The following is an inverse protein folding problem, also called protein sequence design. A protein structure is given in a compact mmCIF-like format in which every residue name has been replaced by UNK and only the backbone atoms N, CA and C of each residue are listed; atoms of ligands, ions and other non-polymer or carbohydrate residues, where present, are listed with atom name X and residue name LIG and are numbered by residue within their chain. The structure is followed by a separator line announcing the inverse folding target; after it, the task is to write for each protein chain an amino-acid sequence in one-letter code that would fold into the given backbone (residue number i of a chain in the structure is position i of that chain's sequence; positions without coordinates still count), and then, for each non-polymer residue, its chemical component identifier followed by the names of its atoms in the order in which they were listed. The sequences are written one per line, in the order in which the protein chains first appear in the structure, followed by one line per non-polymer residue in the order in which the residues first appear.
data_IF_147756616775
#
_entry.id   IF_147756616775
#
_cell.length_a   1.000
_cell.length_b   1.000
_cell.length_c   1.000
_cell.angle_alpha   90.00
_cell.angle_beta   90.00
_cell.angle_gamma   90.00
#
_symmetry.space_group_name_H-M   'P 1'
#
loop_
_entity.id
_entity.type
_entity.pdbx_description
1 polymer ?
#
# COMPACT_ATOMS: atom_id res chain seq x y z
N UNK A 1 -3.44 13.86 -27.24
CA UNK A 1 -4.11 12.91 -26.62
C UNK A 1 -4.00 11.72 -27.61
N UNK A 2 -3.53 12.21 -29.38
CA UNK A 2 -3.59 10.84 -30.28
C UNK A 2 -2.67 9.44 -30.08
N UNK A 3 -1.19 9.29 -29.67
CA UNK A 3 -0.78 8.77 -29.60
C UNK A 3 -1.17 7.52 -28.46
N UNK A 4 -1.79 7.83 -27.35
CA UNK A 4 -2.32 6.57 -26.62
C UNK A 4 -3.64 6.30 -26.66
N UNK A 5 -4.23 6.75 -27.77
CA UNK A 5 -5.79 6.73 -28.28
C UNK A 5 -5.41 5.49 -29.02
N UNK A 6 -4.65 5.46 -30.01
CA UNK A 6 -4.47 4.61 -30.69
C UNK A 6 -3.36 3.71 -30.69
N UNK A 7 -2.47 3.86 -29.82
CA UNK A 7 -0.89 3.02 -30.05
C UNK A 7 -1.42 1.84 -28.55
N UNK A 8 -1.64 2.70 -27.16
CA UNK A 8 -1.74 1.98 -26.11
C UNK A 8 -3.21 0.92 -26.14
N UNK A 9 -3.00 0.21 -24.76
CA UNK A 9 -4.05 -0.99 -24.99
C UNK A 9 -4.79 0.01 -23.78
N UNK A 10 -6.60 -0.91 -24.29
CA UNK A 10 -7.65 -0.41 -23.90
C UNK A 10 -7.67 -0.28 -22.16
N UNK A 11 -6.91 -0.93 -21.78
CA UNK A 11 -6.48 -1.91 -19.83
C UNK A 11 -6.65 -0.23 -19.23
N UNK A 12 -5.96 1.08 -19.83
CA UNK A 12 -5.70 1.62 -19.39
C UNK A 12 -6.56 2.25 -18.33
N UNK A 13 -6.87 3.24 -17.01
CA UNK A 13 -7.58 3.80 -15.88
C UNK A 13 -7.36 4.91 -15.71
N UNK A 14 -6.18 5.69 -15.25
CA UNK A 14 -6.32 6.69 -14.79
C UNK A 14 -5.70 7.98 -15.64
N UNK A 15 -5.66 7.40 -16.88
CA UNK A 15 -5.64 8.39 -17.80
C UNK A 15 -6.99 9.25 -18.43
N UNK A 16 -7.68 8.17 -17.85
CA UNK A 16 -9.23 8.93 -18.27
C UNK A 16 -10.18 9.44 -17.36
N UNK A 17 -9.35 9.35 -16.00
CA UNK A 17 -9.34 10.01 -14.70
C UNK A 17 -8.75 11.07 -14.94
N UNK A 18 -7.72 11.87 -15.47
CA UNK A 18 -7.26 12.47 -15.08
C UNK A 18 -6.55 13.17 -16.61
N UNK A 19 -7.69 13.23 -17.81
CA UNK A 19 -6.95 13.64 -19.20
C UNK A 19 -6.24 15.02 -19.45
N UNK A 20 -5.16 14.76 -18.34
CA UNK A 20 -3.80 16.19 -18.54
C UNK A 20 -2.87 15.12 -18.81
N UNK A 21 -2.00 15.97 -20.12
CA UNK A 21 -0.55 15.29 -20.39
C UNK A 21 0.63 16.18 -18.82
N UNK A 22 0.86 15.13 -18.63
CA UNK A 22 1.78 15.47 -16.86
C UNK A 22 3.78 15.93 -17.89
N UNK A 23 3.79 16.72 -17.13
CA UNK A 23 5.14 17.14 -17.96
C UNK A 23 5.86 17.14 -16.59
N UNK A 24 5.83 17.91 -15.49
CA UNK A 24 6.89 17.86 -14.61
C UNK A 24 5.97 17.57 -13.05
N UNK A 25 7.05 17.10 -12.60
CA UNK A 25 6.53 16.96 -10.97
C UNK A 25 7.46 17.70 -9.58
N UNK A 26 6.90 17.69 -8.57
CA UNK A 26 8.04 17.89 -7.69
C UNK A 26 6.94 18.13 -6.48
N UNK A 27 7.80 17.41 -5.13
CA UNK A 27 7.06 17.01 -3.82
C UNK A 27 5.76 16.52 -3.96
N UNK A 28 4.40 17.19 -3.53
CA UNK A 28 3.32 17.33 -3.57
C UNK A 28 2.39 17.73 -5.33
N UNK A 29 2.83 18.21 -6.26
CA UNK A 29 2.38 18.98 -7.28
C UNK A 29 3.30 17.94 -8.85
N UNK A 30 2.10 17.94 -9.43
CA UNK A 30 2.23 17.93 -10.96
C UNK A 30 1.94 18.67 -11.62
N UNK A 31 2.52 18.89 -12.48
CA UNK A 31 2.15 19.86 -13.60
C UNK A 31 2.29 19.72 -15.30
N UNK A 32 1.32 19.88 -15.90
CA UNK A 32 0.56 19.57 -17.23
C UNK A 32 1.24 20.26 -18.44
N UNK A 33 1.51 19.82 -19.34
CA UNK A 33 1.96 20.67 -21.06
C UNK A 33 1.18 21.79 -21.28
N UNK A 34 0.74 22.20 -20.25
CA UNK A 34 -0.37 23.55 -20.34
C UNK A 34 0.59 24.49 -19.10
N UNK A 35 1.17 24.03 -18.45
CA UNK A 35 1.72 24.55 -17.46
C UNK A 35 0.74 24.75 -16.06
N UNK A 36 -0.42 23.99 -15.87
CA UNK A 36 -1.60 23.77 -15.05
C UNK A 36 -0.76 23.07 -14.00
N UNK A 37 -0.84 23.76 -12.58
CA UNK A 37 -0.20 22.78 -11.56
C UNK A 37 -1.62 22.20 -10.15
N UNK A 38 -1.55 20.87 -10.19
CA UNK A 38 -2.29 20.32 -9.79
C UNK A 38 -1.79 19.68 -8.26
N UNK A 39 -2.25 19.98 -7.18
CA UNK A 39 -1.82 19.07 -5.43
C UNK A 39 -2.28 17.59 -5.72
N UNK A 40 -1.31 16.69 -5.33
CA UNK A 40 -1.69 14.73 -5.82
C UNK A 40 -1.72 14.91 -4.68
N UNK A 41 -3.08 14.17 -4.22
CA UNK A 41 -3.24 13.39 -2.95
C UNK A 41 -3.88 11.67 -3.75
N UNK A 42 -3.05 11.51 -4.87
CA UNK A 42 -2.66 10.10 -4.84
C UNK A 42 -1.32 9.76 -5.09
N UNK A 43 -0.45 10.55 -5.45
CA UNK A 43 1.29 10.07 -5.17
C UNK A 43 1.43 8.65 -6.07
N UNK A 44 1.41 8.28 -6.62
CA UNK A 44 1.44 7.55 -7.62
C UNK A 44 0.51 6.18 -7.07
N UNK A 45 -0.44 6.32 -6.33
CA UNK A 45 -1.31 5.19 -5.72
C UNK A 45 -0.38 4.88 -4.48
N UNK A 46 0.29 5.64 -3.77
CA UNK A 46 1.33 5.60 -2.14
C UNK A 46 2.68 5.48 -3.26
N UNK A 47 2.95 4.98 -3.97
CA UNK A 47 4.29 4.55 -4.12
C UNK A 47 5.29 5.84 -3.99
N UNK A 48 4.96 6.98 -4.32
CA UNK A 48 5.30 8.35 -4.06
C UNK A 48 5.64 9.19 -2.52
N UNK A 49 5.53 8.33 -1.47
CA UNK A 49 4.87 8.91 0.20
C UNK A 49 6.51 10.30 0.31
N UNK A 50 7.15 9.91 -0.42
CA UNK A 50 8.61 11.19 0.14
C UNK A 50 8.34 12.21 -1.08
N UNK A 51 7.28 12.12 -1.76
CA UNK A 51 7.06 13.26 -2.79
C UNK A 51 7.83 12.92 -4.26
N UNK A 52 7.19 13.54 -5.37
CA UNK A 52 7.36 13.55 -6.09
C UNK A 52 8.58 14.52 -6.49
N UNK A 53 10.20 13.36 -7.25
CA UNK A 53 11.65 14.01 -7.06
C UNK A 53 12.10 14.62 -6.22
N UNK A 54 11.65 14.12 -4.84
CA UNK A 54 12.45 14.06 -3.69
C UNK A 54 13.94 14.32 -3.86
N UNK A 55 14.66 15.93 -3.67
CA UNK A 55 15.79 16.58 -4.06
C UNK A 55 17.26 15.82 -3.59
N UNK A 56 16.79 15.19 -2.29
CA UNK A 56 17.84 13.88 -1.86
C UNK A 56 17.84 13.06 -2.79
N UNK A 57 16.80 12.32 -2.98
CA UNK A 57 16.97 11.03 -3.32
C UNK A 57 17.43 11.15 -4.79
N UNK A 58 17.11 12.10 -5.62
CA UNK A 58 17.29 12.48 -7.04
C UNK A 58 18.60 12.67 -7.32
N UNK A 59 19.77 13.10 -6.11
CA UNK A 59 20.93 13.59 -6.09
C UNK A 59 21.94 11.99 -5.97
N UNK A 60 21.24 11.55 -4.82
CA UNK A 60 21.48 10.01 -5.04
C UNK A 60 21.46 9.15 -6.24
N UNK A 61 20.21 9.32 -7.24
CA UNK A 61 20.29 8.59 -7.97
C UNK A 61 21.24 9.16 -9.11
N UNK A 62 21.31 11.10 -9.47
CA UNK A 62 22.04 11.16 -10.44
C UNK A 62 23.47 11.10 -10.45
N UNK A 63 24.20 10.79 -8.97
CA UNK A 63 25.13 10.51 -8.67
C UNK A 63 25.79 9.20 -9.02
N UNK A 64 24.70 8.11 -8.73
CA UNK A 64 25.03 6.78 -9.12
C UNK A 64 24.98 6.36 -10.35
N UNK A 65 24.33 6.85 -11.05
CA UNK A 65 24.50 7.00 -12.58
C UNK A 65 25.41 7.68 -12.89
N UNK A 66 26.13 8.36 -12.72
CA UNK A 66 27.40 9.62 -12.52
C UNK A 66 28.44 8.73 -12.68
N UNK A 67 28.56 7.99 -11.47
CA UNK A 67 30.09 7.26 -11.19
C UNK A 67 29.91 6.07 -12.05
N UNK A 68 28.92 5.36 -12.98
CA UNK A 68 29.20 4.35 -13.45
C UNK A 68 29.01 3.01 -12.54
N UNK A 69 28.32 2.91 -11.57
CA UNK A 69 27.97 1.78 -10.63
C UNK A 69 27.10 0.80 -11.20
N UNK A 70 27.40 -0.23 -10.70
CA UNK A 70 26.04 -1.81 -11.04
C UNK A 70 24.31 -0.97 -10.84
N UNK A 71 23.94 -1.13 -11.83
CA UNK A 71 22.78 -0.77 -11.97
C UNK A 71 21.59 -2.12 -11.82
N UNK A 72 22.34 -3.23 -12.62
CA UNK A 72 20.95 -4.29 -12.66
C UNK A 72 22.30 -5.49 -12.06
N UNK A 73 21.93 -6.21 -10.37
CA UNK A 73 22.56 -7.50 -10.47
C UNK A 73 21.77 -8.44 -10.26
N UNK A 74 20.69 -8.80 -10.39
CA UNK A 74 20.03 -10.12 -9.72
C UNK A 74 19.90 -10.02 -7.89
N UNK A 75 20.90 -11.05 -7.66
CA UNK A 75 21.07 -11.41 -6.31
C UNK A 75 22.68 -11.06 -6.01
N UNK A 76 23.52 -10.81 -7.16
CA UNK A 76 25.29 -10.49 -6.73
C UNK A 76 25.13 -9.34 -5.93
N UNK A 77 26.24 -9.43 -4.88
CA UNK A 77 26.38 -8.78 -4.12
C UNK A 77 27.10 -7.58 -4.61
N UNK A 78 26.67 -6.10 -4.60
CA UNK A 78 26.78 -5.15 -4.45
C UNK A 78 26.72 -4.11 -2.92
N UNK A 79 27.82 -3.12 -3.42
CA UNK A 79 27.89 -1.65 -2.49
C UNK A 79 26.17 -1.51 -2.20
N UNK A 80 25.48 -0.77 -3.06
CA UNK A 80 24.18 -0.55 -2.62
C UNK A 80 23.07 -1.16 -2.34
N UNK A 81 23.32 -2.51 -2.36
CA UNK A 81 22.54 -4.07 -1.72
C UNK A 81 22.94 -4.02 -0.56
N UNK A 82 24.22 -4.22 0.02
CA UNK A 82 24.58 -4.24 1.11
C UNK A 82 24.10 -2.82 2.10
N UNK A 83 24.25 -1.37 1.49
CA UNK A 83 24.08 -0.29 2.22
C UNK A 83 22.60 -0.56 2.82
N UNK A 84 21.67 -0.93 1.51
CA UNK A 84 20.00 -1.50 2.07
C UNK A 84 20.04 -2.58 3.07
N UNK A 85 20.59 -3.25 3.10
CA UNK A 85 20.42 -4.23 4.06
C UNK A 85 21.01 -3.90 5.11
N UNK A 86 21.83 -3.28 5.70
CA UNK A 86 22.17 -2.48 6.78
C UNK A 86 21.42 -1.58 7.27
N UNK A 87 20.92 -0.38 6.06
CA UNK A 87 19.74 0.33 6.71
C UNK A 87 18.45 -0.21 7.14
N UNK A 88 18.15 -1.13 6.33
CA UNK A 88 16.67 -2.04 6.88
C UNK A 88 16.89 -2.63 7.69
N UNK A 89 18.27 -3.27 8.52
CA UNK A 89 18.26 -3.70 10.08
C UNK A 89 18.25 -3.01 10.76
N UNK A 90 19.54 -1.92 10.75
CA UNK A 90 19.91 -1.00 12.08
C UNK A 90 18.62 -0.06 12.02
N UNK A 91 18.02 0.36 10.91
CA UNK A 91 16.88 1.55 11.63
C UNK A 91 15.36 1.01 11.23
N UNK A 92 15.12 -0.21 11.28
CA UNK A 92 13.85 -0.76 10.87
C UNK A 92 13.76 -2.35 11.55
N UNK A 93 14.54 -2.96 11.70
CA UNK A 93 13.94 -4.23 11.98
C UNK A 93 14.53 -4.54 13.85
N UNK A 94 15.67 -4.42 13.82
CA UNK A 94 16.71 -4.61 14.92
C UNK A 94 15.62 -3.44 16.15
N UNK A 95 15.56 -2.18 15.94
CA UNK A 95 14.77 -1.20 16.96
C UNK A 95 13.69 -1.62 17.62
N UNK A 96 12.94 -2.60 16.22
CA UNK A 96 11.51 -3.28 16.52
C UNK A 96 11.33 -4.65 16.59
N UNK A 97 12.55 -5.43 17.39
CA UNK A 97 12.75 -6.80 17.65
C UNK A 97 12.53 -7.88 16.54
N UNK A 98 12.52 -7.34 15.66
CA UNK A 98 11.95 -8.15 13.97
C UNK A 98 13.17 -9.31 13.62
N UNK A 99 13.17 -10.78 13.93
CA UNK A 99 14.35 -11.48 13.26
C UNK A 99 13.78 -12.02 11.86
N UNK A 100 14.08 -10.85 11.34
CA UNK A 100 13.68 -10.89 10.02
C UNK A 100 15.02 -11.01 8.83
N UNK A 101 14.95 -11.99 7.62
CA UNK A 101 15.84 -11.53 6.51
C UNK A 101 15.29 -10.72 5.92
N UNK A 102 15.55 -10.43 4.67
CA UNK A 102 15.82 -9.54 3.49
C UNK A 102 15.70 -10.51 2.15
N UNK A 103 14.54 -10.83 1.96
CA UNK A 103 14.17 -11.44 0.07
C UNK A 103 13.78 -9.94 -0.33
N UNK A 104 14.79 -9.80 -2.22
CA UNK A 104 14.58 -9.04 -2.59
C UNK A 104 13.42 -10.14 -3.83
N UNK A 105 12.60 -9.60 -4.34
CA UNK A 105 11.60 -10.72 -4.47
C UNK A 105 11.04 -9.63 -6.28
N UNK A 106 11.18 -8.61 -6.40
CA UNK A 106 11.39 -8.25 -8.12
C UNK A 106 10.62 -6.53 -8.07
N UNK A 107 10.10 -6.04 -9.10
CA UNK A 107 9.21 -4.88 -9.46
C UNK A 107 8.36 -4.33 -8.24
N UNK A 108 7.54 -5.28 -8.20
CA UNK A 108 5.86 -5.18 -7.63
C UNK A 108 5.32 -5.59 -6.50
N UNK A 109 4.43 -5.10 -5.90
CA UNK A 109 3.80 -5.61 -4.28
C UNK A 109 3.49 -7.08 -4.94
N UNK A 110 2.67 -7.10 -5.76
CA UNK A 110 1.78 -8.19 -6.57
C UNK A 110 3.15 -9.56 -6.88
N UNK A 111 4.26 -9.11 -6.99
CA UNK A 111 5.32 -10.34 -6.82
C UNK A 111 6.16 -10.92 -5.58
N UNK A 112 5.88 -9.36 -4.57
CA UNK A 112 6.58 -9.90 -2.90
C UNK A 112 4.95 -10.76 -2.51
N UNK A 113 3.59 -10.30 -2.66
CA UNK A 113 2.61 -11.77 -2.40
C UNK A 113 2.79 -12.89 -3.14
N UNK A 114 3.23 -12.99 -4.27
CA UNK A 114 3.90 -14.53 -5.04
C UNK A 114 4.43 -15.44 -4.20
N UNK A 115 5.62 -14.20 -3.61
CA UNK A 115 6.84 -15.10 -2.93
C UNK A 115 5.90 -15.77 -1.67
N UNK A 116 5.43 -15.12 -0.98
CA UNK A 116 5.08 -15.33 0.54
C UNK A 116 3.97 -16.25 0.41
N UNK A 117 2.97 -16.27 -0.22
CA UNK A 117 2.38 -17.33 -0.76
C UNK A 117 2.69 -18.87 -0.90
N UNK A 118 4.33 -18.63 -2.01
CA UNK A 118 5.10 -19.38 -2.39
C UNK A 118 5.84 -20.11 -1.01
N UNK A 119 6.21 -19.53 -0.75
CA UNK A 119 7.07 -19.63 0.93
C UNK A 119 5.93 -20.17 1.65
N UNK A 120 5.07 -20.02 2.20
CA UNK A 120 4.13 -20.25 3.03
C UNK A 120 3.45 -21.76 2.81
N UNK A 121 3.20 -21.72 1.67
CA UNK A 121 2.77 -23.19 0.98
C UNK A 121 3.79 -24.33 0.98
N UNK A 122 5.24 -23.80 0.75
CA UNK A 122 6.92 -24.60 0.86
C UNK A 122 6.60 -25.13 2.42
N UNK A 123 6.42 -23.95 3.11
CA UNK A 123 7.04 -24.18 4.66
C UNK A 123 5.80 -25.28 5.49
N UNK A 124 4.50 -25.26 5.13
CA UNK A 124 3.10 -25.85 5.95
C UNK A 124 2.92 -27.11 4.86
N UNK A 125 2.94 -26.72 3.47
CA UNK A 125 2.51 -28.58 2.73
C UNK A 125 0.90 -28.23 2.23
N UNK A 126 0.79 -26.61 2.90
CA UNK A 126 -0.77 -26.78 2.66
C UNK A 126 -0.87 -25.66 1.41
N UNK A 127 -2.39 -25.69 0.89
CA UNK A 127 -2.46 -24.82 -0.42
C UNK A 127 -3.46 -23.26 -0.05
N UNK A 128 -4.77 -23.86 0.66
CA UNK A 128 -5.51 -22.70 0.92
C UNK A 128 -4.88 -21.58 1.74
N UNK A 129 -6.16 -20.02 1.45
CA UNK A 129 -5.38 -19.29 1.97
C UNK A 129 -6.73 -18.49 2.10
N UNK A 130 -6.76 -17.63 3.89
CA UNK A 130 -7.29 -16.81 4.25
C UNK A 130 -7.11 -15.52 4.18
N UNK A 131 -8.15 -15.10 3.91
CA UNK A 131 -8.01 -13.52 3.64
C UNK A 131 -9.18 -12.80 3.85
N UNK A 132 -9.60 -11.46 3.41
CA UNK A 132 -10.66 -10.64 4.09
C UNK A 132 -11.22 -9.92 2.68
N UNK A 133 -12.69 -9.34 3.25
CA UNK A 133 -13.30 -8.92 2.01
C UNK A 133 -12.78 -7.33 2.26
N UNK A 134 -12.56 -7.02 1.06
CA UNK A 134 -12.20 -5.43 0.23
C UNK A 134 -10.54 -5.72 0.06
N UNK A 135 -10.02 -6.90 0.68
CA UNK A 135 -8.31 -7.13 0.25
C UNK A 135 -7.96 -6.69 -1.19
N UNK A 136 -7.07 -6.13 -0.84
CA UNK A 136 -6.33 -5.88 -2.21
C UNK A 136 -4.55 -6.53 -2.18
N UNK A 137 -3.93 -7.57 -2.81
CA UNK A 137 -3.03 -8.22 -2.93
C UNK A 137 -2.42 -8.03 -4.48
N UNK A 138 -2.65 -7.24 -5.22
CA UNK A 138 -2.24 -7.31 -6.77
C UNK A 138 -2.94 -8.42 -7.83
N UNK A 139 -2.17 -7.59 -8.83
CA UNK A 139 -3.18 -8.39 -9.98
C UNK A 139 -2.57 -9.94 -10.78
N UNK A 140 -1.52 -9.65 -10.39
CA UNK A 140 -1.22 -11.53 -10.64
C UNK A 140 -1.92 -12.73 -10.37
N UNK A 141 -1.39 -13.52 -11.10
CA UNK A 141 -1.92 -15.18 -11.07
C UNK A 141 -2.59 -15.00 -9.86
N UNK A 142 -1.89 -15.72 -8.98
CA UNK A 142 -2.19 -15.78 -6.93
C UNK A 142 -2.85 -14.74 -6.34
N UNK A 143 -2.27 -14.12 -6.76
CA UNK A 143 -2.61 -12.32 -5.99
C UNK A 143 -3.90 -11.66 -6.38
N UNK A 144 -3.66 -12.27 -7.72
CA UNK A 144 -5.42 -11.18 -7.96
C UNK A 144 -6.65 -12.61 -7.54
N UNK A 145 -6.46 -13.79 -7.33
CA UNK A 145 -7.22 -14.87 -7.29
C UNK A 145 -7.75 -14.76 -5.79
N UNK A 146 -6.56 -13.79 -4.86
CA UNK A 146 -6.91 -13.64 -3.19
C UNK A 146 -6.92 -12.17 -2.84
N UNK A 147 -7.60 -11.41 -4.14
CA UNK A 147 -7.62 -9.92 -3.72
C UNK A 147 -9.40 -9.64 -3.78
N UNK A 148 -10.06 -9.85 -2.61
CA UNK A 148 -11.15 -10.21 -2.85
C UNK A 148 -12.34 -8.85 -2.80
N UNK A 149 -11.54 -7.64 -2.95
CA UNK A 149 -11.69 -6.00 -3.97
C UNK A 149 -11.97 -6.31 -5.04
N UNK A 150 -11.41 -7.33 -5.81
CA UNK A 150 -11.52 -7.92 -7.04
C UNK A 150 -12.42 -8.67 -7.79
N UNK A 151 -13.52 -9.32 -6.66
CA UNK A 151 -14.54 -10.23 -6.90
C UNK A 151 -15.24 -10.07 -7.75
N UNK A 152 -15.84 -10.69 -8.55
CA UNK A 152 -17.00 -10.09 -9.05
C UNK A 152 -16.26 -9.58 -10.99
N UNK A 153 -15.38 -9.19 -10.85
CA UNK A 153 -14.60 -9.47 -12.45
C UNK A 153 -14.30 -10.47 -12.89
N UNK A 154 -14.95 -10.56 -14.38
CA UNK A 154 -14.69 -11.30 -15.00
C UNK A 154 -13.60 -12.22 -15.21
N UNK A 155 -12.41 -11.55 -15.25
CA UNK A 155 -11.18 -11.59 -15.48
C UNK A 155 -10.59 -12.64 -14.43
N UNK A 156 -11.19 -12.37 -12.89
CA UNK A 156 -10.11 -12.76 -12.09
C UNK A 156 -10.97 -14.34 -11.74
N UNK A 157 -10.25 -15.40 -12.35
CA UNK A 157 -10.55 -17.05 -12.17
C UNK A 157 -9.91 -17.19 -10.71
N UNK A 158 -10.73 -17.61 -9.78
CA UNK A 158 -10.88 -18.47 -8.86
C UNK A 158 -9.92 -19.82 -9.14
N UNK A 159 -8.38 -19.23 -8.45
CA UNK A 159 -6.72 -19.82 -8.51
C UNK A 159 -6.30 -20.12 -7.74
N UNK A 160 -7.58 -21.47 -6.87
CA UNK A 160 -6.78 -21.99 -5.44
C UNK A 160 -7.82 -21.86 -4.14
N UNK A 161 -7.71 -22.92 -3.31
CA UNK A 161 -8.46 -22.64 -2.16
C UNK A 161 -8.14 -21.29 -1.70
N UNK A 162 -9.37 -20.25 -1.55
CA UNK A 162 -9.36 -19.43 -1.04
C UNK A 162 -10.24 -18.89 -0.34
N UNK A 163 -10.13 -18.75 0.97
CA UNK A 163 -11.94 -17.96 1.40
C UNK A 163 -11.60 -16.15 1.99
N UNK A 164 -12.30 -15.58 1.74
CA UNK A 164 -12.36 -14.06 2.37
C UNK A 164 -13.28 -14.37 3.62
N UNK A 165 -13.11 -13.55 4.66
CA UNK A 165 -13.60 -13.58 5.81
C UNK A 165 -14.56 -11.97 6.03
N UNK A 166 -15.58 -11.72 6.70
CA UNK A 166 -16.00 -10.24 6.92
C UNK A 166 -14.63 -9.18 7.53
N UNK A 167 -14.51 -8.04 6.73
CA UNK A 167 -13.65 -7.02 7.41
C UNK A 167 -14.23 -6.71 8.90
N UNK A 168 -12.95 -6.61 9.94
CA UNK A 168 -13.34 -6.67 10.78
C UNK A 168 -13.05 -4.84 11.47
N UNK A 169 -13.06 -4.06 11.80
CA UNK A 169 -13.41 -3.06 12.30
C UNK A 169 -13.61 -2.83 14.20
N UNK A 170 -14.31 -3.74 14.85
CA UNK A 170 -14.66 -4.09 15.81
C UNK A 170 -15.15 -4.84 16.32
N UNK A 171 -13.65 -5.74 16.55
CA UNK A 171 -14.10 -6.89 17.06
C UNK A 171 -15.09 -7.48 17.70
N UNK A 172 -15.49 -8.58 17.68
CA UNK A 172 -16.61 -9.39 18.25
C UNK A 172 -16.60 -10.82 17.85
N UNK A 173 -16.83 -11.59 19.69
CA UNK A 173 -16.51 -12.94 19.99
C UNK A 173 -17.20 -13.85 18.49
N UNK A 174 -18.22 -13.55 17.43
CA UNK A 174 -18.54 -13.96 16.33
C UNK A 174 -17.22 -14.01 15.31
N UNK A 175 -16.38 -13.26 15.45
CA UNK A 175 -15.09 -12.24 14.70
C UNK A 175 -14.34 -13.68 14.61
N UNK A 176 -13.72 -13.88 15.91
CA UNK A 176 -12.81 -15.38 16.81
C UNK A 176 -13.44 -16.30 15.89
N UNK A 177 -14.46 -16.91 16.60
CA UNK A 177 -15.37 -18.08 15.94
C UNK A 177 -15.27 -18.30 14.41
N UNK A 178 -15.20 -17.37 13.38
CA UNK A 178 -15.38 -17.55 12.17
C UNK A 178 -13.91 -17.46 11.60
N UNK A 179 -13.13 -17.28 12.22
CA UNK A 179 -11.55 -17.45 11.69
C UNK A 179 -11.09 -18.35 12.77
N UNK A 180 -11.39 -19.09 13.41
CA UNK A 180 -11.02 -20.12 14.05
C UNK A 180 -11.50 -21.39 12.94
N UNK A 181 -12.62 -21.33 12.95
CA UNK A 181 -13.53 -22.17 11.84
C UNK A 181 -12.87 -22.22 10.70
N UNK A 182 -12.10 -21.01 10.38
CA UNK A 182 -11.71 -20.68 9.00
C UNK A 182 -10.21 -21.51 8.97
N UNK A 183 -9.44 -21.31 9.56
CA UNK A 183 -8.01 -22.00 9.76
C UNK A 183 -8.12 -23.76 10.35
N UNK A 184 -9.01 -23.87 10.81
CA UNK A 184 -9.20 -25.17 11.00
C UNK A 184 -9.74 -26.35 9.83
N UNK A 185 -10.21 -25.20 8.78
CA UNK A 185 -11.29 -26.21 7.59
C UNK A 185 -10.43 -26.48 6.61
N UNK A 186 -11.13 -26.92 5.84
CA UNK A 186 -10.56 -27.41 4.40
C UNK A 186 -11.01 -25.97 3.38
N UNK A 187 -10.39 -25.58 2.32
CA UNK A 187 -11.06 -24.73 1.28
C UNK A 187 -10.72 -25.60 -0.09
N UNK A 188 -11.97 -25.91 -0.80
CA UNK A 188 -11.79 -26.89 -1.90
C UNK A 188 -10.87 -28.45 -1.47
N UNK A 189 -10.81 -28.62 -0.69
CA UNK A 189 -10.83 -29.62 -0.17
C UNK A 189 -8.90 -29.57 0.22
N UNK A 190 -7.91 -28.60 0.36
CA UNK A 190 -7.67 -28.05 1.19
C UNK A 190 -7.01 -27.19 2.15
N UNK A 191 -5.81 -27.62 2.71
CA UNK A 191 -5.99 -27.22 3.82
C UNK A 191 -5.35 -25.90 4.01
N UNK A 192 -5.70 -25.27 5.05
CA UNK A 192 -5.21 -23.54 5.28
C UNK A 192 -3.53 -23.40 5.68
N UNK A 193 -2.65 -22.79 4.93
CA UNK A 193 -1.35 -22.37 5.25
C UNK A 193 -0.53 -21.28 5.37
N UNK A 194 -2.09 -20.52 4.87
CA UNK A 194 -1.58 -19.01 5.09
C UNK A 194 -2.59 -18.23 5.67
N UNK A 195 -2.75 -17.53 6.39
CA UNK A 195 -3.78 -15.99 6.43
C UNK A 195 -2.86 -14.48 6.03
N UNK A 196 -3.38 -14.03 5.26
CA UNK A 196 -2.99 -12.76 4.38
C UNK A 196 -3.80 -11.41 4.45
N UNK A 197 -3.65 -10.47 5.21
CA UNK A 197 -4.39 -9.33 5.30
C UNK A 197 -3.14 -7.82 5.70
N UNK A 198 -3.97 -7.01 4.79
CA UNK A 198 -3.38 -5.50 4.33
C UNK A 198 -3.68 -5.43 6.55
N UNK A 199 -2.63 -4.58 6.99
CA UNK A 199 -3.54 -4.50 8.21
C UNK A 199 -4.05 -2.81 8.45
N UNK A 200 -3.76 -2.08 7.52
CA UNK A 200 -4.51 -1.07 6.91
C UNK A 200 -5.33 -1.59 5.70
N UNK A 201 -6.75 -1.58 5.06
CA UNK A 201 -6.86 -2.16 3.82
C UNK A 201 -6.82 -0.97 3.13
N UNK A 202 -5.78 -0.36 1.48
CA UNK A 202 -6.17 0.53 1.14
C UNK A 202 -7.06 0.64 0.04
N UNK A 203 -7.01 0.00 -0.60
CA UNK A 203 -8.34 -0.34 -2.11
C UNK A 203 -9.76 -0.62 -1.43
N UNK A 204 -9.87 -1.18 -0.25
CA UNK A 204 -10.71 -1.72 0.49
C UNK A 204 -11.77 -0.48 0.72
N UNK A 205 -11.27 0.52 0.78
CA UNK A 205 -11.73 1.93 1.51
C UNK A 205 -11.21 2.70 2.84
N UNK A 206 -9.35 2.53 2.83
CA UNK A 206 -9.01 3.32 4.02
C UNK A 206 -9.22 2.69 5.19
N UNK A 207 -9.14 0.99 5.47
CA UNK A 207 -9.99 0.14 6.67
C UNK A 207 -8.71 0.21 7.61
N UNK A 208 -8.26 0.45 8.64
CA UNK A 208 -7.75 -0.38 9.92
C UNK A 208 -8.49 -1.21 10.21
N UNK A 209 -7.55 -2.47 10.54
CA UNK A 209 -8.36 -3.84 11.50
C UNK A 209 -8.19 -3.10 13.12
N UNK A 210 -9.41 -3.82 13.59
CA UNK A 210 -9.37 -3.28 14.98
C UNK A 210 -7.50 -4.36 16.08
N UNK A 211 -6.77 -3.95 16.28
CA UNK A 211 -5.79 -3.85 16.62
C UNK A 211 -5.67 -5.46 17.61
N UNK A 212 -6.72 -5.36 18.59
CA UNK A 212 -6.81 -6.65 19.07
C UNK A 212 -7.08 -7.96 18.83
N UNK A 213 -8.18 -7.57 17.44
CA UNK A 213 -8.21 -8.68 16.22
C UNK A 213 -7.34 -8.98 15.85
N UNK A 214 -5.73 -8.07 15.04
CA UNK A 214 -4.80 -8.86 14.63
C UNK A 214 -4.00 -9.76 15.13
N UNK A 215 -4.12 -9.06 17.30
CA UNK A 215 -3.40 -10.02 18.03
C UNK A 215 -4.20 -11.48 18.63
N UNK A 216 -5.24 -11.34 18.16
CA UNK A 216 -6.42 -13.11 17.47
C UNK A 216 -5.68 -13.77 16.43
N UNK A 217 -5.61 -12.59 15.60
CA UNK A 217 -5.20 -13.89 14.02
C UNK A 217 -3.50 -14.10 14.36
N UNK A 218 -2.44 -13.39 15.22
CA UNK A 218 -1.57 -14.12 15.04
C UNK A 218 -1.80 -15.45 16.10
N UNK A 219 -2.77 -15.44 17.33
CA UNK A 219 -2.48 -16.72 18.20
C UNK A 219 -3.07 -17.41 17.54
N UNK A 220 -4.33 -17.28 16.63
CA UNK A 220 -4.92 -18.60 16.02
C UNK A 220 -4.36 -19.22 15.25
N UNK A 221 -3.83 -18.26 14.50
CA UNK A 221 -2.82 -19.23 13.44
C UNK A 221 -1.52 -19.43 13.88
N UNK A 222 -1.05 -19.38 15.19
CA UNK A 222 0.03 -20.45 15.92
C UNK A 222 -0.77 -21.71 15.91
N UNK A 223 -1.72 -21.26 16.57
CA UNK A 223 -2.58 -22.82 17.24
C UNK A 223 -2.91 -23.73 15.79
N UNK A 224 -3.19 -23.34 14.63
CA UNK A 224 -3.28 -23.86 13.65
C UNK A 224 -1.98 -24.18 12.70
N UNK A 225 -0.74 -24.14 13.13
CA UNK A 225 0.34 -24.02 12.14
C UNK A 225 0.15 -23.53 10.79
N UNK A 226 -0.14 -21.92 10.95
CA UNK A 226 -0.80 -21.41 9.79
C UNK A 226 0.26 -20.16 9.59
N UNK A 227 0.71 -19.78 8.58
CA UNK A 227 1.77 -18.45 8.33
C UNK A 227 0.59 -17.41 8.26
N UNK A 228 1.29 -16.45 8.70
CA UNK A 228 0.79 -15.16 9.05
C UNK A 228 1.59 -13.92 7.99
N UNK A 229 0.47 -13.57 6.83
CA UNK A 229 1.41 -12.38 5.87
C UNK A 229 0.90 -11.11 5.98
N UNK A 230 1.32 -10.11 6.43
CA UNK A 230 1.26 -8.94 6.56
C UNK A 230 1.43 -8.48 5.22
N UNK A 231 0.26 -7.93 4.55
CA UNK A 231 0.38 -7.21 3.34
C UNK A 231 0.86 -5.68 3.80
N UNK A 232 1.85 -5.22 3.67
CA UNK A 232 2.37 -3.20 4.03
C UNK A 232 2.37 -2.96 2.93
N UNK A 233 1.83 -3.50 1.70
CA UNK A 233 2.73 -2.86 0.02
C UNK A 233 1.51 -1.38 0.11
N UNK A 234 1.14 -0.84 0.41
CA UNK A 234 0.54 0.16 0.46
C UNK A 234 0.33 1.03 1.73
N UNK A 235 0.01 0.45 2.85
CA UNK A 235 0.30 0.65 4.47
C UNK A 235 1.29 1.32 5.05
N UNK A 236 2.07 0.12 4.69
CA UNK A 236 3.71 0.21 4.95
C UNK A 236 4.51 1.81 4.98
N UNK A 237 5.49 1.24 5.07
CA UNK A 237 6.92 2.64 4.67
C UNK A 237 6.23 4.32 5.58
N UNK A 238 5.99 3.81 6.91
CA UNK A 238 5.70 5.50 6.68
C UNK A 238 4.16 5.87 6.98
N UNK A 239 3.32 5.15 5.99
CA UNK A 239 2.44 6.00 5.40
C UNK A 239 0.65 6.04 6.57
N UNK A 240 0.86 4.79 7.60
CA UNK A 240 -0.05 4.85 8.47
C UNK A 240 0.43 5.91 10.02
N UNK A 241 1.51 6.38 10.28
CA UNK A 241 2.44 6.96 10.97
C UNK A 241 3.67 6.30 11.35
N UNK A 242 3.58 5.05 11.65
CA UNK A 242 5.02 3.72 12.30
C UNK A 242 5.04 3.34 10.88
N UNK A 243 6.41 2.95 10.73
CA UNK A 243 7.24 2.49 9.49
C UNK A 243 5.83 1.14 9.28
N UNK A 244 5.86 0.45 9.61
CA UNK A 244 4.63 -1.05 9.33
C UNK A 244 3.32 -0.34 10.33
N UNK A 245 2.01 -0.21 9.06
CA UNK A 245 0.68 -0.30 9.51
C UNK A 245 0.35 -1.45 10.93
N UNK A 246 0.97 -2.49 11.29
CA UNK A 246 0.42 -3.29 11.80
C UNK A 246 1.12 -3.24 13.51
N UNK A 247 2.24 -2.68 13.48
CA UNK A 247 2.52 -1.76 14.88
C UNK A 247 1.58 -1.21 15.73
N UNK A 248 2.25 -1.53 17.14
CA UNK A 248 0.98 -0.70 18.20
C UNK A 248 -0.26 -2.21 18.10
N UNK A 249 0.03 -3.07 17.47
CA UNK A 249 -0.88 -4.28 17.61
C UNK A 249 -0.15 -6.12 18.11
N UNK A 250 -0.59 -6.89 18.60
CA UNK A 250 0.31 -8.16 18.58
C UNK A 250 0.07 -8.77 17.54
N UNK A 251 0.00 -8.48 16.14
CA UNK A 251 0.06 -9.65 15.12
C UNK A 251 1.37 -10.13 14.77
N UNK A 252 2.71 -9.58 15.20
CA UNK A 252 3.80 -10.71 15.23
C UNK A 252 3.96 -10.80 13.72
N UNK A 253 3.72 -10.79 12.12
CA UNK A 253 3.81 -11.54 11.17
C UNK A 253 5.10 -12.06 10.83
N UNK A 254 5.01 -13.61 10.18
CA UNK A 254 5.87 -14.41 9.58
C UNK A 254 6.59 -13.84 8.36
N UNK A 255 5.70 -13.13 7.37
CA UNK A 255 6.36 -12.44 6.50
C UNK A 255 5.43 -11.25 6.00
N UNK A 256 6.55 -9.88 5.97
CA UNK A 256 5.69 -9.20 5.77
C UNK A 256 6.00 -8.31 3.93
N UNK A 257 4.84 -8.49 3.38
CA UNK A 257 5.12 -7.96 2.22
C UNK A 257 5.37 -6.19 2.13
N UNK A 258 6.40 -5.63 1.19
CA UNK A 258 6.90 -4.25 1.39
C UNK A 258 7.16 -4.47 -0.14
N UNK A 259 6.91 -3.12 -0.73
CA UNK A 259 7.13 -2.63 -2.10
C UNK A 259 6.80 -1.12 -2.05
N UNK A 260 6.09 -0.58 -3.40
CA UNK A 260 5.29 1.31 -3.36
C UNK A 260 6.83 2.47 -2.90
N UNK A 261 6.87 2.50 -1.63
CA UNK A 261 7.35 3.53 -0.94
C UNK A 261 8.42 3.73 -0.57
N UNK A 262 9.10 2.17 -0.47
CA UNK A 262 10.43 1.36 -0.38
C UNK A 262 11.43 2.03 -0.90
N UNK A 263 11.30 2.24 -2.55
CA UNK A 263 12.41 2.72 -2.81
C UNK A 263 12.86 4.26 -2.87
N UNK A 264 11.63 4.65 -1.79
CA UNK A 264 12.05 6.16 -1.97
C UNK A 264 11.66 6.97 -2.98
N UNK A 265 12.18 6.75 -3.69
CA UNK A 265 11.98 7.68 -5.66
C UNK A 265 10.85 7.11 -6.36
N UNK A 266 9.90 6.07 -5.87
CA UNK A 266 8.59 5.31 -6.76
C UNK A 266 9.61 4.61 -7.85
N UNK A 267 10.82 4.19 -7.53
CA UNK A 267 11.50 3.17 -8.98
C UNK A 267 10.95 1.92 -8.47
N UNK A 268 10.58 0.95 -9.21
CA UNK A 268 9.97 -0.51 -9.14
C UNK A 268 11.17 -1.34 -8.26
N UNK A 269 10.59 -1.88 -6.86
CA UNK A 269 11.15 -2.47 -5.89
C UNK A 269 10.35 -3.16 -5.16
N UNK A 270 10.66 -4.63 -4.78
CA UNK A 270 9.45 -5.14 -4.06
C UNK A 270 10.51 -6.08 -3.16
N UNK A 271 10.01 -6.12 -1.91
CA UNK A 271 10.77 -6.98 -1.14
C UNK A 271 9.52 -7.46 0.21
N UNK A 272 10.26 -8.91 0.60
CA UNK A 272 9.91 -9.64 1.43
C UNK A 272 10.65 -9.71 2.54
N UNK A 273 10.20 -9.44 4.11
CA UNK A 273 10.88 -9.35 5.82
C UNK A 273 10.72 -10.76 5.67
N UNK A 274 11.32 -11.83 6.01
CA UNK A 274 10.93 -12.84 6.41
C UNK A 274 11.61 -13.56 7.46
N UNK A 275 10.47 -14.17 8.39
CA UNK A 275 11.28 -14.53 9.62
C UNK A 275 12.05 -15.74 9.50
N UNK A 276 13.41 -15.49 10.34
CA UNK A 276 14.55 -15.84 9.99
C UNK A 276 14.50 -17.66 9.91
N UNK A 277 13.86 -18.05 11.02
CA UNK A 277 13.02 -19.79 11.12
C UNK A 277 12.31 -20.12 10.12
N UNK A 278 11.53 -19.44 9.10
CA UNK A 278 10.69 -19.88 7.82
C UNK A 278 11.50 -19.58 6.57
N UNK A 279 12.68 -18.91 6.79
CA UNK A 279 13.67 -18.68 5.06
C UNK A 279 13.86 -19.95 5.02
N UNK A 280 13.31 -20.54 4.18
CA UNK A 280 13.93 -22.68 3.79
C UNK A 280 14.03 -22.46 2.42
N UNK A 281 14.49 -21.19 1.52
CA UNK A 281 14.37 -21.12 0.15
C UNK A 281 15.67 -21.81 -0.29
N UNK A 282 15.48 -22.91 -1.79
CA UNK A 282 16.89 -23.77 -1.77
C UNK A 282 17.18 -22.23 -3.19
N UNK A 283 18.29 -22.64 -3.09
CA UNK A 283 18.84 -21.34 -4.02
C UNK A 283 18.49 -22.01 -5.65
N UNK A 284 17.75 -20.42 -5.62
CA UNK A 284 16.99 -20.25 -7.08
C UNK A 284 15.54 -20.83 -7.66
N UNK A 285 15.17 -21.17 -6.06
CA UNK A 285 14.01 -22.01 -6.77
C UNK A 285 12.94 -20.45 -6.51
N UNK A 286 13.32 -19.83 -5.84
CA UNK A 286 12.36 -18.29 -6.25
C UNK A 286 12.99 -16.74 -6.43
N UNK A 287 13.30 -17.33 -8.12
CA UNK A 287 14.04 -16.22 -8.70
C UNK A 287 13.28 -14.78 -9.66
N UNK A 288 13.88 -13.97 -10.00
CA UNK A 288 13.32 -12.96 -10.91
C UNK A 288 14.38 -11.69 -11.29
N UNK A 289 14.43 -11.36 -13.24
CA UNK A 289 15.59 -10.69 -13.10
C UNK A 289 15.58 -9.48 -13.02
N UNK A 290 14.71 -8.69 -12.93
CA UNK A 290 14.41 -7.40 -12.13
C UNK A 290 14.71 -7.57 -10.62
N UNK A 291 14.83 -8.37 -9.88
CA UNK A 291 15.08 -8.69 -8.09
C UNK A 291 15.98 -7.69 -7.62
N UNK A 292 16.90 -7.14 -8.90
CA UNK A 292 18.12 -6.53 -8.14
C UNK A 292 18.27 -5.38 -8.73
N UNK A 293 17.49 -4.21 -8.79
CA UNK A 293 17.47 -2.90 -8.83
C UNK A 293 18.57 -1.95 -8.16
N UNK A 294 19.22 -1.98 -8.20
CA UNK A 294 20.83 -1.06 -7.23
C UNK A 294 20.51 0.49 -7.18
N UNK A 295 19.52 1.14 -8.37
CA UNK A 295 18.99 2.29 -7.85
C UNK A 295 18.05 2.24 -6.94
N UNK A 296 17.44 1.49 -7.00
CA UNK A 296 16.10 1.79 -6.30
C UNK A 296 17.33 1.26 -4.54
N UNK A 297 18.21 -0.11 -4.61
CA UNK A 297 18.72 0.35 -3.47
C UNK A 297 19.54 1.36 -2.59
N UNK A 298 19.84 1.79 -3.11
CA UNK A 298 20.48 3.50 -3.11
C UNK A 298 19.70 4.03 -2.69
N UNK A 299 18.30 4.42 -3.17
CA UNK A 299 17.49 5.61 -3.25
C UNK A 299 16.73 5.27 -1.86
N UNK A 300 16.62 3.68 -1.65
CA UNK A 300 16.10 3.39 -0.38
C UNK A 300 16.80 3.41 0.78
N UNK A 301 18.09 3.27 1.03
CA UNK A 301 18.96 3.52 1.60
C UNK A 301 19.14 4.56 2.30
N UNK A 302 19.30 5.85 1.39
CA UNK A 302 18.91 7.23 2.03
C UNK A 302 18.08 7.56 1.91
N UNK A 303 16.76 6.97 1.73
CA UNK A 303 15.65 7.11 2.35
C UNK A 303 15.43 6.91 4.17
N UNK A 304 15.98 5.68 4.04
CA UNK A 304 16.29 5.01 5.65
C UNK A 304 16.66 5.73 6.75
N UNK A 305 17.95 6.23 6.08
CA UNK A 305 18.87 6.75 6.37
C UNK A 305 18.46 8.74 7.06
N UNK A 306 17.54 9.30 6.06
CA UNK A 306 16.99 10.68 6.14
C UNK A 306 15.69 10.59 7.20
N UNK A 307 15.06 9.72 7.04
CA UNK A 307 13.56 9.93 7.32
C UNK A 307 13.27 8.90 8.23
N UNK A 308 13.92 7.88 9.06
CA UNK A 308 13.79 6.54 9.68
C UNK A 308 15.06 6.41 10.57
N UNK A 309 15.99 7.75 10.93
CA UNK A 309 17.17 7.74 11.68
C UNK A 309 16.84 7.63 13.41
N UNK A 310 15.58 8.57 13.16
CA UNK A 310 14.63 8.83 14.30
C UNK A 310 13.22 8.59 14.11
N UNK A 311 12.15 9.14 15.15
CA UNK A 311 10.66 9.46 15.13
C UNK A 311 10.47 10.36 14.89
N UNK A 312 11.10 11.38 14.05
CA UNK A 312 10.12 12.05 13.84
C UNK A 312 9.74 12.38 12.46
N UNK A 313 9.90 11.67 11.93
CA UNK A 313 8.87 11.31 10.23
C UNK A 313 7.56 10.39 10.77
N UNK A 314 7.71 9.62 11.59
CA UNK A 314 6.82 8.88 12.29
C UNK A 314 5.38 9.94 12.69
N UNK A 315 6.18 11.26 13.71
CA UNK A 315 5.04 11.65 14.11
C UNK A 315 4.87 12.40 13.41
N UNK A 316 5.18 13.32 12.41
CA UNK A 316 4.88 14.10 11.49
C UNK A 316 3.93 13.65 10.42
N UNK A 317 3.60 12.23 10.29
CA UNK A 317 2.58 11.86 9.52
C UNK A 317 1.76 11.26 10.49
N UNK A 318 1.64 11.25 11.52
CA UNK A 318 0.55 11.28 12.52
C UNK A 318 0.26 12.45 12.55
N UNK A 319 0.52 13.63 12.80
CA UNK A 319 0.06 15.15 12.92
C UNK A 319 -0.75 15.90 11.82
N UNK A 320 0.08 15.20 10.70
CA UNK A 320 -0.54 15.59 9.25
C UNK A 320 -1.77 14.83 8.77
N UNK A 321 -1.85 13.30 9.01
CA UNK A 321 -3.04 12.54 9.80
C UNK A 321 -4.37 12.86 10.31
N UNK A 322 -4.19 13.55 11.32
CA UNK A 322 -5.03 14.46 12.46
C UNK A 322 -5.88 15.39 11.52
N UNK A 323 -4.73 16.22 10.87
CA UNK A 323 -5.56 17.64 10.22
C UNK A 323 -6.35 16.77 9.27
N UNK A 324 -6.22 15.84 8.23
CA UNK A 324 -6.82 15.31 7.04
C UNK A 324 -8.12 14.89 7.12
N UNK A 325 -8.11 13.46 8.51
CA UNK A 325 -8.88 13.42 9.53
C UNK A 325 -10.27 14.20 9.95
N UNK A 326 -9.79 15.39 10.51
CA UNK A 326 -10.17 17.06 11.21
C UNK A 326 -11.27 17.20 9.60
N UNK A 327 -10.73 17.64 8.91
CA UNK A 327 -11.25 18.31 7.86
C UNK A 327 -12.33 16.76 6.92
N UNK A 328 -12.08 16.08 6.95
CA UNK A 328 -12.89 14.94 6.31
C UNK A 328 -13.95 15.51 7.33
N UNK A 329 -14.00 15.04 8.73
CA UNK A 329 -15.04 14.83 9.41
C UNK A 329 -15.63 16.25 9.38
N UNK A 330 -15.20 17.67 9.48
CA UNK A 330 -16.00 18.56 8.91
C UNK A 330 -16.52 18.70 7.83
N UNK A 331 -16.52 18.06 6.88
CA UNK A 331 -17.13 17.82 5.39
C UNK A 331 -18.20 16.98 5.58
N UNK A 332 -17.62 15.87 5.95
CA UNK A 332 -18.93 14.66 6.57
C UNK A 332 -20.35 15.30 7.20
N UNK A 333 -19.81 16.37 8.52
CA UNK A 333 -21.05 16.67 9.26
C UNK A 333 -21.74 18.24 8.41
N UNK A 334 -20.93 18.71 7.76
CA UNK A 334 -21.48 19.72 6.86
C UNK A 334 -22.58 19.43 5.77
N UNK A 335 -21.72 18.60 4.67
CA UNK A 335 -22.87 17.85 3.77
C UNK A 335 -23.67 16.85 3.79
N UNK A 336 -23.35 15.94 4.88
CA UNK A 336 -24.56 14.96 5.22
C UNK A 336 -24.68 14.65 6.60
N UNK A 337 -24.86 15.69 7.49
CA UNK A 337 -25.21 15.57 9.02
C UNK A 337 -24.62 14.38 9.81
N UNK A 338 -23.42 13.97 9.16
CA UNK A 338 -22.49 12.86 9.52
C UNK A 338 -22.67 11.89 9.39
N UNK A 339 -23.72 10.97 8.41
CA UNK A 339 -24.07 9.94 8.01
C UNK A 339 -22.88 9.65 6.79
N UNK A 340 -21.88 10.39 6.51
CA UNK A 340 -20.64 9.41 5.73
C UNK A 340 -19.92 9.48 6.76
N UNK A 341 -18.71 7.74 6.70
CA UNK A 341 -17.86 7.99 7.64
C UNK A 341 -16.29 8.56 6.95
N UNK A 342 -15.54 8.64 8.27
CA UNK A 342 -14.18 8.92 7.35
C UNK A 342 -13.03 7.62 8.39
N UNK A 343 -12.36 7.40 7.94
CA UNK A 343 -11.71 6.02 8.06
C UNK A 343 -10.24 6.36 8.14
N UNK A 344 -9.43 5.50 8.62
CA UNK A 344 -7.79 5.38 8.39
C UNK A 344 -6.64 5.98 9.38
N UNK A 345 -5.79 5.55 8.93
CA UNK A 345 -4.40 6.17 10.23
C UNK A 345 -3.70 7.31 8.85
N UNK A 346 -3.11 7.68 9.84
CA UNK A 346 -2.00 8.94 9.58
C UNK A 346 -2.40 9.38 7.81
N UNK A 347 -1.21 9.33 6.96
CA UNK A 347 -1.85 9.85 5.42
C UNK A 347 -2.48 8.82 4.66
N UNK A 348 -3.19 7.56 4.63
CA UNK A 348 -4.02 6.83 4.27
C UNK A 348 -5.08 7.11 4.96
N UNK A 349 -6.43 8.06 4.65
CA UNK A 349 -7.21 8.48 5.19
C UNK A 349 -8.19 8.43 4.06
N UNK A 350 -9.85 7.96 4.47
CA UNK A 350 -10.88 7.94 3.29
C UNK A 350 -12.19 8.68 4.17
N UNK A 351 -12.79 9.51 3.10
CA UNK A 351 -14.27 9.26 2.88
C UNK A 351 -15.66 8.85 2.63
N UNK A 352 -15.81 8.07 2.71
CA UNK A 352 -17.43 6.97 2.58
C UNK A 352 -18.39 7.77 2.32
N UNK A 353 -18.44 8.12 1.20
CA UNK A 353 -19.89 9.11 0.78
C UNK A 353 -21.14 7.69 0.36
N UNK A 354 -21.97 8.50 0.24
CA UNK A 354 -23.68 7.36 -0.22
C UNK A 354 -23.69 6.78 -0.94
N UNK A 355 -22.73 6.94 -2.30
CA UNK A 355 -22.29 6.20 -3.27
C UNK A 355 -21.13 6.18 -4.19
N UNK A 356 -20.90 5.24 -4.99
CA UNK A 356 -19.47 5.55 -5.77
C UNK A 356 -20.03 6.45 -6.97
N UNK A 357 -20.86 6.64 -7.45
CA UNK A 357 -21.51 7.73 -8.38
C UNK A 357 -21.23 9.12 -8.05
N UNK A 358 -21.64 9.52 -6.57
CA UNK A 358 -21.27 10.67 -5.62
C UNK A 358 -19.72 10.76 -5.72
N UNK A 359 -18.95 9.58 -5.52
CA UNK A 359 -17.69 9.79 -4.94
C UNK A 359 -16.71 10.21 -6.64
N UNK A 360 -17.40 9.55 -7.04
CA UNK A 360 -17.03 9.95 -8.53
C UNK A 360 -16.93 11.26 -8.53
N UNK A 361 -18.42 11.47 -8.91
CA UNK A 361 -18.44 13.09 -9.27
C UNK A 361 -17.56 14.12 -8.70
N UNK A 362 -17.42 13.94 -7.37
CA UNK A 362 -16.88 14.15 -6.57
C UNK A 362 -15.31 14.58 -6.43
N UNK A 363 -14.73 13.55 -6.86
CA UNK A 363 -13.05 13.29 -7.82
C UNK A 363 -12.90 14.30 -9.11
N UNK A 364 -14.25 14.17 -9.90
CA UNK A 364 -14.31 14.94 -11.19
C UNK A 364 -14.06 16.29 -11.20
N UNK A 365 -14.99 17.14 -9.88
CA UNK A 365 -14.97 18.42 -9.50
C UNK A 365 -13.67 18.53 -8.89
N UNK A 366 -13.12 17.80 -8.00
CA UNK A 366 -11.85 18.00 -7.38
C UNK A 366 -10.63 18.47 -8.73
N UNK A 367 -10.76 17.15 -9.78
CA UNK A 367 -9.55 17.50 -10.85
C UNK A 367 -10.15 18.65 -11.80
N UNK A 368 -10.98 19.54 -11.79
CA UNK A 368 -11.60 20.44 -12.24
C UNK A 368 -11.11 21.84 -11.28
N UNK A 369 -11.19 21.43 -10.38
CA UNK A 369 -10.47 22.51 -9.47
C UNK A 369 -8.98 22.05 -8.93
N UNK A 370 -8.15 21.15 -10.06
CA UNK A 370 -6.72 21.16 -10.11
C UNK A 370 -5.92 20.09 -8.46
N UNK A 371 -7.15 19.42 -8.22
CA UNK A 371 -6.64 18.43 -7.14
C UNK A 371 -6.72 16.97 -7.89
N UNK A 372 -5.83 16.40 -7.77
CA UNK A 372 -5.56 14.91 -8.01
C UNK A 372 -5.66 13.79 -6.89
N UNK A 373 -7.26 13.16 -6.75
CA UNK A 373 -7.92 12.07 -5.94
C UNK A 373 -8.13 11.13 -6.76
N UNK A 374 -8.46 9.77 -5.74
CA UNK A 374 -8.77 8.88 -6.76
C UNK A 374 -10.57 8.18 -5.35
N UNK A 375 -11.15 7.72 -6.17
CA UNK A 375 -12.17 6.54 -5.27
C UNK A 375 -11.56 5.40 -5.13
N UNK A 376 -11.48 4.78 -3.78
CA UNK A 376 -11.51 2.74 -3.52
C UNK A 376 -12.97 2.64 -2.81
N UNK A 377 -12.57 1.11 -1.90
CA UNK A 377 -13.59 1.04 -1.38
C UNK A 377 -14.77 0.33 -1.92
N UNK A 378 -15.95 -0.19 -1.19
CA UNK A 378 -16.87 -1.33 -1.60
C UNK A 378 -17.84 0.09 -3.05
N UNK A 379 -17.86 -0.34 -3.75
CA UNK A 379 -18.44 0.07 -4.72
C UNK A 379 -17.48 1.83 -4.98
N UNK A 380 -16.62 1.91 -5.11
CA UNK A 380 -16.16 2.83 -5.32
C UNK A 380 -16.51 4.28 -4.38
N UNK A 381 -17.10 3.88 -3.43
CA UNK A 381 -17.68 5.34 -2.59
C UNK A 381 -17.31 5.96 -1.38
N UNK A 382 -15.48 5.28 -1.36
CA UNK A 382 -14.73 6.15 -0.84
C UNK A 382 -13.44 7.09 -1.91
N UNK A 383 -13.33 8.11 -0.71
CA UNK A 383 -12.80 9.21 -2.00
C UNK A 383 -11.08 9.09 -0.33
N UNK A 384 -10.22 8.56 -1.63
CA UNK A 384 -9.06 8.32 -0.77
C UNK A 384 -8.11 9.50 -0.48
N UNK A 385 -7.59 9.80 0.01
CA UNK A 385 -6.70 10.88 0.27
C UNK A 385 -5.42 9.77 0.90
N UNK A 386 -3.89 9.90 -0.36
CA UNK A 386 -2.94 9.47 -0.36
C UNK A 386 -1.62 10.65 -0.52
N UNK A 387 -1.80 11.79 0.22
CA UNK A 387 -0.94 12.62 -0.54
C UNK A 387 1.04 12.36 0.35
N UNK A 388 2.03 12.79 -0.59
CA UNK A 388 2.71 12.36 0.18
C UNK A 388 3.11 12.90 1.95
N UNK A 389 3.76 11.65 2.66
CA UNK A 389 3.83 12.22 4.02
C UNK A 389 4.46 13.51 4.51
N UNK A 390 5.59 13.64 3.39
CA UNK A 390 6.42 14.99 3.65
C UNK A 390 5.83 16.04 2.97
N UNK A 391 4.61 15.98 2.15
CA UNK A 391 3.50 17.09 1.93
C UNK A 391 4.13 18.41 2.90
N UNK A 392 3.83 19.17 2.19
CA UNK A 392 4.24 21.00 2.93
C UNK A 392 2.90 21.22 3.75
N UNK A 393 2.47 21.33 4.74
CA UNK A 393 1.09 21.84 5.67
C UNK A 393 0.11 23.12 4.47
N UNK A 394 0.79 23.91 3.82
CA UNK A 394 0.35 24.88 3.13
C UNK A 394 -0.54 23.95 1.36
N UNK A 395 0.50 23.22 1.14
CA UNK A 395 0.05 22.17 -0.23
C UNK A 395 -1.12 21.14 0.63
N UNK A 396 -0.78 20.58 2.03
CA UNK A 396 -2.35 19.87 2.49
C UNK A 396 -3.65 20.64 2.51
N UNK A 397 -2.99 22.35 2.96
CA UNK A 397 -4.51 22.71 3.44
C UNK A 397 -5.22 23.58 1.98
N UNK A 398 -4.38 23.73 0.89
CA UNK A 398 -4.65 23.62 -0.45
C UNK A 398 -5.78 22.73 -0.63
N UNK A 399 -5.16 21.64 -1.02
CA UNK A 399 -5.89 20.39 -1.80
C UNK A 399 -7.08 19.93 -0.68
N UNK A 400 -6.76 19.97 0.48
CA UNK A 400 -8.44 19.97 1.27
C UNK A 400 -9.00 20.81 1.34
N UNK A 401 -8.57 22.43 0.89
CA UNK A 401 -9.74 23.07 0.53
C UNK A 401 -10.22 22.69 -0.75
N UNK A 402 -9.48 22.26 -1.74
CA UNK A 402 -10.37 21.97 -3.12
C UNK A 402 -10.80 21.06 -2.85
N UNK A 403 -10.82 19.90 -2.19
CA UNK A 403 -11.76 18.77 -1.76
C UNK A 403 -12.76 19.12 -0.92
N UNK A 404 -13.05 20.41 -0.31
CA UNK A 404 -13.81 20.42 0.50
C UNK A 404 -14.98 21.53 -0.91
N UNK A 405 -14.72 21.99 -1.61
CA UNK A 405 -15.01 23.41 -2.56
C UNK A 405 -15.61 22.26 -4.00
N UNK A 406 -14.83 20.89 -4.13
CA UNK A 406 -15.37 19.61 -4.91
C UNK A 406 -16.99 19.39 -4.35
N UNK A 407 -16.82 18.81 -3.08
CA UNK A 407 -17.80 18.41 -2.54
C UNK A 407 -18.87 19.45 -2.12
N UNK A 408 -19.12 20.32 -1.99
CA UNK A 408 -20.24 21.91 -1.83
C UNK A 408 -20.33 22.02 -3.15
N UNK A 409 -19.74 22.02 -4.45
CA UNK A 409 -20.04 21.82 -5.89
C UNK A 409 -21.34 20.98 -6.38
N UNK A 410 -20.72 19.48 -6.31
CA UNK A 410 -21.51 18.36 -6.36
C UNK A 410 -22.85 17.95 -5.63
N UNK A 411 -22.94 18.40 -3.94
CA UNK A 411 -23.98 18.90 -3.18
C UNK A 411 -24.86 19.60 -3.20
N UNK A 412 -24.80 20.98 -3.85
CA UNK A 412 -25.24 22.31 -4.21
C UNK A 412 -25.80 21.87 -5.46
N UNK A 413 -25.25 20.63 -6.67
CA UNK A 413 -26.50 20.78 -7.62
C UNK A 413 -27.47 19.70 -7.79
N UNK A 414 -27.57 19.08 -6.70
CA UNK A 414 -28.64 18.15 -6.58
C UNK A 414 -29.59 18.60 -5.19
#
# INVERSE_FOLDING_TARGET
MQPFESLESGVRYYCRRWPALFATASGSTITDEAGVSYVDFFAGAGALSYGHNNPVLVEVAIEHLRAGKVLHSLDTFTEDKRRFLHAMHDLILEPRSLDMVVQTVGPTGATAVEAALTLAQRVTGKRAVVGYDGGYHGMSYRAASISASMAGRETVSHLGAFRALPFVEHMVDHDLELLDQALSSTIDGEQVGAVILEPTQGEGGARPFDPAYLGAVRALASAHDVVVIADEVQAGVGRTGPFFAFEGSALDPDIICVSKSISGLGLPMAVNLVRRSLDRWTPGEFTGTFRGNNLAFATSATMLETYWSDAEQEKATEDRGVIVRSHLSAIAEEFSGGSWAVRGNGMLSGLEVSSGDLADAICDAAFADQLIVETCGAGGATIKVLAPIVIDLDDLHDGLGRLHRAVATVTSGS
#
